data_IF_275947133318
#
_entry.id   IF_275947133318
#
_cell.length_a   1.000
_cell.length_b   1.000
_cell.length_c   1.000
_cell.angle_alpha   90.00
_cell.angle_beta   90.00
_cell.angle_gamma   90.00
#
_symmetry.space_group_name_H-M   'P 1'
#
loop_
_entity.id
_entity.type
_entity.pdbx_description
1 polymer ?
#
# COMPACT_ATOMS: atom_id res chain seq x y z
N UNK A 1 24.51 -14.96 -9.63
CA UNK A 1 24.36 -13.39 -10.10
C UNK A 1 23.33 -13.30 -11.03
N UNK A 2 22.26 -12.77 -10.14
CA UNK A 2 20.70 -12.77 -10.98
C UNK A 2 21.05 -11.24 -10.97
N UNK A 3 21.31 -10.52 -12.45
CA UNK A 3 20.88 -9.15 -12.90
C UNK A 3 19.66 -9.22 -13.33
N UNK A 4 18.90 -8.10 -12.08
CA UNK A 4 17.61 -7.76 -12.87
C UNK A 4 17.10 -7.14 -13.76
N UNK A 5 15.93 -8.13 -14.52
CA UNK A 5 15.43 -7.99 -15.54
C UNK A 5 14.55 -6.25 -15.61
N UNK A 6 14.48 -5.96 -14.36
CA UNK A 6 13.95 -4.04 -13.82
C UNK A 6 15.19 -3.11 -13.98
N UNK A 7 16.54 -3.68 -13.85
CA UNK A 7 17.68 -2.05 -14.25
C UNK A 7 17.64 -1.79 -15.17
N UNK A 8 17.24 -2.62 -16.82
CA UNK A 8 17.47 -2.33 -18.03
C UNK A 8 16.81 -1.44 -18.40
N UNK A 9 14.93 -1.27 -17.94
CA UNK A 9 14.37 0.24 -17.98
C UNK A 9 14.68 1.59 -17.41
N UNK A 10 14.91 1.70 -16.30
CA UNK A 10 15.33 2.52 -15.42
C UNK A 10 16.38 2.86 -15.91
N UNK A 11 17.53 2.53 -16.37
CA UNK A 11 18.96 3.26 -17.76
C UNK A 11 18.25 3.86 -18.46
N UNK A 12 17.35 3.07 -19.54
CA UNK A 12 16.69 3.69 -20.58
C UNK A 12 15.96 5.05 -20.14
N UNK A 13 15.02 4.88 -19.61
CA UNK A 13 14.46 6.17 -18.52
C UNK A 13 14.98 7.12 -17.73
N UNK A 14 16.33 6.91 -17.69
CA UNK A 14 17.12 7.57 -17.06
C UNK A 14 17.53 8.60 -18.03
N UNK A 15 18.39 7.77 -19.15
CA UNK A 15 18.69 8.45 -20.01
C UNK A 15 18.17 9.32 -21.28
N UNK A 16 17.05 8.75 -21.25
CA UNK A 16 15.58 9.81 -21.68
C UNK A 16 15.48 10.93 -21.16
N UNK A 17 15.12 10.83 -19.64
CA UNK A 17 15.38 11.58 -18.51
C UNK A 17 16.33 13.07 -18.87
N UNK A 18 18.24 12.22 -19.08
CA UNK A 18 18.77 12.84 -19.34
C UNK A 18 19.24 13.66 -20.37
N UNK A 19 18.68 13.12 -21.43
CA UNK A 19 18.41 14.11 -22.94
C UNK A 19 17.65 15.13 -22.77
N UNK A 20 16.58 15.03 -21.79
CA UNK A 20 15.73 16.16 -21.94
C UNK A 20 15.97 17.42 -20.57
N UNK A 21 17.12 16.59 -19.66
CA UNK A 21 18.31 17.78 -18.53
C UNK A 21 19.28 18.55 -19.06
N UNK A 22 19.61 18.68 -20.55
CA UNK A 22 20.23 19.55 -20.94
C UNK A 22 19.76 21.12 -21.12
N UNK A 23 19.56 21.39 -19.66
CA UNK A 23 18.99 22.78 -19.73
C UNK A 23 19.88 23.74 -19.53
N UNK A 24 20.72 24.30 -20.70
CA UNK A 24 21.44 25.53 -20.47
C UNK A 24 21.99 25.74 -21.86
N UNK A 25 21.82 25.19 -22.67
CA UNK A 25 21.94 26.28 -24.10
C UNK A 25 20.15 26.37 -24.41
N UNK A 26 20.35 27.59 -25.58
CA UNK A 26 19.26 27.77 -25.52
C UNK A 26 18.72 26.55 -26.80
N UNK A 27 17.37 25.93 -26.47
CA UNK A 27 17.08 24.68 -27.38
C UNK A 27 16.60 25.05 -28.31
N UNK A 28 16.87 24.09 -29.62
CA UNK A 28 16.42 24.99 -30.97
C UNK A 28 15.10 25.22 -31.09
N UNK A 29 14.54 24.73 -30.09
CA UNK A 29 13.05 25.13 -29.51
C UNK A 29 12.36 26.56 -29.40
N UNK A 30 13.61 27.19 -28.44
CA UNK A 30 13.56 28.20 -27.75
C UNK A 30 13.83 29.37 -29.24
N UNK A 31 14.90 29.12 -30.08
CA UNK A 31 15.98 29.63 -30.67
C UNK A 31 13.98 30.01 -31.99
N UNK A 32 13.59 29.21 -32.57
CA UNK A 32 12.60 28.88 -32.97
C UNK A 32 11.35 29.76 -32.59
N UNK A 33 11.21 29.79 -31.58
CA UNK A 33 10.24 30.36 -30.38
C UNK A 33 10.01 32.00 -30.54
N UNK A 34 11.93 32.60 -30.18
CA UNK A 34 12.30 33.91 -30.56
C UNK A 34 12.11 34.31 -32.29
N UNK A 35 12.40 33.28 -32.94
CA UNK A 35 12.03 33.50 -34.09
C UNK A 35 10.74 33.82 -35.14
N UNK A 36 9.80 33.19 -34.35
CA UNK A 36 8.46 33.01 -34.73
C UNK A 36 7.95 34.63 -34.11
N UNK A 37 8.17 35.03 -32.94
CA UNK A 37 7.49 36.06 -32.22
C UNK A 37 8.41 37.16 -33.10
N UNK A 38 9.82 37.23 -33.72
CA UNK A 38 10.52 38.72 -34.39
C UNK A 38 9.31 38.70 -35.91
N UNK A 39 9.43 37.27 -36.21
CA UNK A 39 8.25 37.31 -37.67
C UNK A 39 6.77 37.70 -37.88
N UNK A 40 6.04 37.58 -36.42
CA UNK A 40 4.90 38.31 -36.22
C UNK A 40 5.12 39.53 -36.73
N UNK A 41 6.08 40.20 -36.09
CA UNK A 41 6.37 41.78 -36.36
C UNK A 41 7.06 42.20 -37.35
N UNK A 42 7.87 41.50 -37.98
CA UNK A 42 8.51 41.63 -38.99
C UNK A 42 8.46 40.76 -40.02
N UNK A 43 7.53 40.19 -40.75
CA UNK A 43 6.81 39.68 -41.38
C UNK A 43 8.18 38.66 -42.19
N UNK A 44 9.46 39.50 -42.88
CA UNK A 44 9.61 39.03 -44.03
C UNK A 44 11.55 39.28 -43.13
N UNK A 45 11.64 39.28 -42.01
CA UNK A 45 13.21 39.29 -41.42
C UNK A 45 13.92 37.95 -42.20
N UNK A 46 14.99 38.33 -42.63
CA UNK A 46 16.25 37.84 -43.27
C UNK A 46 16.61 36.93 -42.27
N UNK A 47 16.83 36.93 -40.70
CA UNK A 47 18.06 36.41 -39.86
C UNK A 47 16.83 35.28 -39.57
N UNK A 48 15.16 35.44 -39.17
CA UNK A 48 14.21 34.80 -38.42
C UNK A 48 13.92 33.80 -39.48
N UNK A 49 13.45 33.75 -40.89
CA UNK A 49 13.09 32.88 -42.44
C UNK A 49 14.80 32.10 -42.31
N UNK A 50 15.96 32.44 -42.03
CA UNK A 50 16.99 31.34 -41.79
C UNK A 50 16.60 30.67 -40.48
N UNK A 51 16.31 30.74 -39.09
CA UNK A 51 15.95 29.92 -38.21
C UNK A 51 14.73 29.04 -38.76
N UNK A 52 13.78 29.37 -39.16
CA UNK A 52 12.88 28.58 -39.89
C UNK A 52 13.71 27.67 -40.52
N UNK A 53 14.16 28.21 -42.09
CA UNK A 53 14.47 27.03 -43.03
C UNK A 53 15.52 25.93 -42.63
N UNK A 54 16.21 26.53 -41.73
CA UNK A 54 17.24 25.59 -41.28
C UNK A 54 16.77 25.00 -40.10
N UNK A 55 15.85 24.85 -39.07
CA UNK A 55 14.76 24.23 -38.62
C UNK A 55 14.05 22.95 -39.33
N UNK A 56 13.76 23.35 -40.44
CA UNK A 56 13.15 22.57 -41.31
C UNK A 56 13.91 21.22 -41.92
N UNK A 57 15.00 21.93 -42.17
CA UNK A 57 16.08 20.78 -43.08
C UNK A 57 16.96 19.85 -41.51
N UNK A 58 16.85 20.59 -40.43
CA UNK A 58 17.48 19.07 -39.18
C UNK A 58 16.65 18.56 -39.63
N UNK A 59 17.12 17.47 -39.61
CA UNK A 59 16.53 15.54 -39.60
C UNK A 59 16.34 15.62 -37.57
N UNK A 60 16.85 16.03 -36.81
CA UNK A 60 16.95 15.62 -35.90
C UNK A 60 15.93 16.15 -34.90
N UNK A 61 15.10 17.19 -35.18
CA UNK A 61 14.03 17.92 -34.54
C UNK A 61 13.14 17.10 -35.30
N UNK A 62 11.87 17.89 -34.03
CA UNK A 62 10.34 16.93 -33.78
C UNK A 62 9.70 17.24 -35.39
N UNK A 63 9.34 16.39 -35.79
CA UNK A 63 8.80 16.37 -37.61
C UNK A 63 7.36 16.76 -37.22
N UNK A 64 6.55 17.06 -36.21
CA UNK A 64 5.44 17.99 -36.30
C UNK A 64 6.07 19.61 -36.29
N UNK A 65 6.70 20.14 -35.76
CA UNK A 65 7.54 21.50 -35.94
C UNK A 65 7.80 21.84 -36.99
N UNK A 66 9.08 20.88 -37.46
CA UNK A 66 9.36 20.69 -39.06
C UNK A 66 8.44 20.90 -39.97
N UNK A 67 7.61 20.14 -40.16
CA UNK A 67 6.50 20.66 -41.44
C UNK A 67 6.01 21.67 -40.88
N UNK A 68 5.34 22.52 -39.90
CA UNK A 68 5.32 23.31 -40.00
C UNK A 68 5.97 24.84 -39.72
N UNK A 69 7.56 24.65 -39.73
CA UNK A 69 8.20 25.43 -39.93
C UNK A 69 8.58 25.64 -41.36
N UNK A 70 8.50 24.31 -42.36
CA UNK A 70 8.28 24.59 -43.85
C UNK A 70 7.19 24.76 -44.37
N UNK A 71 6.20 24.82 -43.58
CA UNK A 71 5.31 25.53 -44.55
C UNK A 71 4.84 26.86 -44.45
N UNK A 72 5.62 27.71 -43.08
CA UNK A 72 5.53 28.78 -42.91
C UNK A 72 6.37 29.30 -43.42
N UNK A 73 7.63 28.96 -43.81
CA UNK A 73 8.90 29.18 -44.49
C UNK A 73 8.60 29.56 -46.06
N UNK A 74 7.54 28.68 -46.85
CA UNK A 74 7.53 28.27 -47.79
C UNK A 74 6.09 29.79 -48.09
N UNK A 75 5.09 29.83 -47.23
CA UNK A 75 4.49 30.92 -47.19
C UNK A 75 5.26 32.51 -47.58
N UNK A 76 6.34 32.65 -46.53
CA UNK A 76 6.93 34.02 -46.51
C UNK A 76 8.07 33.94 -47.80
N UNK A 77 8.10 33.15 -48.52
CA UNK A 77 8.77 33.05 -49.97
C UNK A 77 7.68 33.36 -51.06
N UNK A 78 6.16 33.08 -50.58
CA UNK A 78 5.33 33.26 -51.63
C UNK A 78 5.25 34.77 -51.05
N UNK A 79 5.40 35.48 -49.79
CA UNK A 79 4.89 36.94 -49.31
C UNK A 79 6.15 37.43 -50.18
N UNK A 80 7.29 37.51 -50.48
CA UNK A 80 7.92 37.52 -51.53
C UNK A 80 7.91 37.94 -52.89
N UNK A 81 6.78 37.50 -53.24
CA UNK A 81 6.90 37.59 -54.70
C UNK A 81 7.22 36.15 -54.89
N UNK A 82 7.93 34.84 -54.55
CA UNK A 82 8.60 34.16 -55.44
C UNK A 82 7.68 33.05 -55.41
N UNK A 83 7.24 32.93 -56.16
CA UNK A 83 6.63 32.08 -56.74
C UNK A 83 6.98 30.38 -57.21
N UNK A 84 8.15 30.33 -57.82
CA UNK A 84 9.02 29.31 -58.37
C UNK A 84 9.48 28.63 -56.98
N UNK A 85 9.73 29.22 -56.05
CA UNK A 85 10.61 28.76 -54.67
C UNK A 85 9.38 28.17 -54.29
N UNK A 86 8.13 28.92 -53.84
CA UNK A 86 6.93 28.42 -53.47
C UNK A 86 6.20 27.08 -53.76
N UNK A 87 6.13 26.87 -54.69
CA UNK A 87 5.73 25.75 -55.81
C UNK A 87 6.81 24.35 -55.36
N UNK A 88 8.01 24.41 -55.53
CA UNK A 88 8.74 23.82 -55.06
C UNK A 88 8.57 23.49 -53.37
N UNK A 89 8.52 24.22 -52.84
CA UNK A 89 8.71 24.00 -51.69
C UNK A 89 7.37 23.11 -50.75
N UNK A 90 6.28 23.81 -51.33
CA UNK A 90 4.92 22.91 -51.41
C UNK A 90 4.69 21.51 -51.77
N UNK A 91 5.37 21.39 -52.89
CA UNK A 91 6.03 19.96 -53.64
C UNK A 91 6.70 19.12 -52.55
N UNK A 92 7.79 19.86 -51.92
CA UNK A 92 8.69 18.98 -51.20
C UNK A 92 8.17 18.59 -49.56
N UNK A 93 7.39 19.95 -49.22
CA UNK A 93 6.60 19.50 -48.27
C UNK A 93 5.46 18.37 -48.01
N UNK A 94 4.55 18.33 -49.43
CA UNK A 94 3.62 17.61 -49.59
C UNK A 94 4.46 15.97 -49.69
N UNK A 95 5.19 15.88 -50.29
CA UNK A 95 6.24 14.38 -50.26
C UNK A 95 6.93 14.52 -48.91
N UNK A 96 7.50 15.23 -48.23
CA UNK A 96 8.11 15.20 -46.75
C UNK A 96 7.18 14.54 -45.62
N UNK A 97 5.86 15.23 -45.69
CA UNK A 97 5.03 15.62 -45.11
C UNK A 97 3.82 15.08 -45.07
N UNK A 98 3.28 13.92 -45.97
CA UNK A 98 2.07 13.57 -46.54
C UNK A 98 0.84 14.39 -45.34
N UNK A 99 0.53 13.83 -44.33
CA UNK A 99 0.03 13.89 -42.87
C UNK A 99 -0.58 15.19 -43.02
N UNK A 100 0.47 16.14 -43.16
CA UNK A 100 0.56 17.64 -43.13
C UNK A 100 0.55 18.56 -44.01
N UNK A 101 0.14 17.86 -45.46
CA UNK A 101 -0.10 18.70 -46.61
C UNK A 101 -1.36 19.76 -46.61
N UNK A 102 -2.55 19.28 -45.47
CA UNK A 102 -2.96 20.47 -45.37
C UNK A 102 -2.87 22.45 -44.84
N UNK A 103 -1.62 21.66 -44.26
CA UNK A 103 -0.89 22.93 -43.55
C UNK A 103 -0.34 24.12 -44.59
N UNK A 104 -0.66 23.86 -46.22
CA UNK A 104 -0.14 24.81 -47.25
C UNK A 104 -1.26 24.56 -48.02
N UNK A 105 -2.56 25.20 -47.68
CA UNK A 105 -4.19 24.87 -48.61
C UNK A 105 -3.50 25.74 -49.85
N UNK A 106 -2.51 25.97 -49.83
CA UNK A 106 -2.51 28.32 -50.95
C UNK A 106 -2.71 27.32 -52.18
N UNK A 107 -3.46 28.07 -53.01
CA UNK A 107 -3.43 27.62 -54.43
C UNK A 107 -3.33 29.23 -55.16
N UNK A 108 -2.48 28.23 -56.52
CA UNK A 108 -2.36 29.47 -57.75
C UNK A 108 -3.21 30.86 -57.57
N UNK A 109 -4.55 30.44 -57.63
CA UNK A 109 -5.39 31.54 -57.64
C UNK A 109 -5.40 32.25 -56.71
N UNK A 110 -4.86 32.08 -55.96
CA UNK A 110 -4.82 33.13 -54.37
C UNK A 110 -3.24 33.64 -54.14
N UNK A 111 -2.35 33.62 -55.03
CA UNK A 111 -1.29 34.84 -55.64
C UNK A 111 -1.08 34.84 -57.01
N UNK A 112 -1.37 34.46 -58.08
CA UNK A 112 -1.70 34.38 -59.12
C UNK A 112 -3.10 35.39 -60.04
N UNK A 113 -2.98 36.48 -60.96
CA UNK A 113 -3.87 36.60 -61.53
C UNK A 113 -3.98 36.42 -62.88
N UNK A 114 -4.91 36.59 -63.87
CA UNK A 114 -5.08 35.96 -65.46
C UNK A 114 -4.27 37.80 -66.04
N UNK A 115 -3.42 37.88 -66.65
CA UNK A 115 -3.22 38.84 -67.34
C UNK A 115 -4.31 39.80 -68.21
N UNK A 116 -4.67 40.58 -67.65
CA UNK A 116 -5.71 41.77 -68.22
C UNK A 116 -5.43 41.93 -69.55
N UNK A 117 -4.29 41.86 -69.97
CA UNK A 117 -3.71 42.41 -71.62
C UNK A 117 -3.83 40.98 -72.94
N UNK A 118 -3.45 39.74 -71.90
CA UNK A 118 -3.51 38.71 -72.73
C UNK A 118 -4.81 37.80 -72.75
N UNK A 119 -5.78 38.20 -71.80
CA UNK A 119 -6.48 37.53 -71.09
C UNK A 119 -6.45 36.13 -70.41
N UNK A 120 -5.02 35.95 -69.94
CA UNK A 120 -4.56 34.69 -69.60
C UNK A 120 -4.02 33.85 -70.77
N UNK A 121 -3.98 33.76 -72.02
CA UNK A 121 -3.41 33.51 -72.95
C UNK A 121 -1.61 33.10 -72.95
N UNK A 122 -1.00 34.24 -72.21
CA UNK A 122 0.34 34.34 -72.28
C UNK A 122 0.85 35.15 -73.86
N UNK A 123 0.01 35.56 -74.21
CA UNK A 123 -0.04 35.74 -76.15
C UNK A 123 -0.22 36.96 -76.39
N UNK A 124 -0.21 38.00 -77.64
CA UNK A 124 -1.28 38.23 -78.25
C UNK A 124 -0.38 39.05 -79.62
N UNK A 125 -1.66 39.16 -80.54
CA UNK A 125 -1.26 39.29 -81.95
C UNK A 125 0.13 38.05 -82.07
N UNK A 126 -0.01 36.76 -81.69
CA UNK A 126 0.90 35.89 -82.24
C UNK A 126 2.76 36.50 -81.37
N UNK A 127 2.86 37.21 -80.58
CA UNK A 127 4.06 37.29 -80.39
C UNK A 127 3.76 37.26 -78.08
N UNK A 128 4.98 37.28 -77.68
CA UNK A 128 4.75 37.11 -75.97
C UNK A 128 3.97 38.02 -75.80
N UNK A 129 2.91 38.48 -75.07
CA UNK A 129 2.58 39.14 -74.30
C UNK A 129 3.30 40.13 -73.11
N UNK A 130 3.49 41.33 -73.66
CA UNK A 130 4.77 42.44 -73.12
C UNK A 130 4.45 42.21 -71.40
N UNK A 131 2.76 42.02 -70.85
CA UNK A 131 2.76 42.83 -69.68
C UNK A 131 2.69 41.49 -68.55
N UNK A 132 2.70 40.37 -69.26
CA UNK A 132 3.12 39.19 -68.51
C UNK A 132 4.21 38.50 -68.72
N UNK A 133 5.03 39.17 -69.65
CA UNK A 133 6.14 38.42 -70.06
C UNK A 133 6.04 36.83 -70.71
N UNK A 134 4.54 36.89 -71.82
CA UNK A 134 4.43 35.29 -72.06
C UNK A 134 4.02 34.50 -70.98
N UNK A 135 3.62 34.74 -69.40
CA UNK A 135 3.39 33.88 -68.99
C UNK A 135 1.38 33.86 -68.58
N UNK A 136 1.16 34.71 -69.03
CA UNK A 136 -0.53 34.59 -69.07
C UNK A 136 -1.12 35.18 -67.93
N UNK A 137 0.06 35.27 -66.46
CA UNK A 137 -0.29 35.50 -65.48
C UNK A 137 0.31 36.43 -64.80
N UNK A 138 -0.21 37.28 -63.44
CA UNK A 138 0.35 38.30 -63.50
C UNK A 138 0.54 37.44 -61.56
N UNK A 139 1.44 38.45 -60.86
CA UNK A 139 1.53 37.96 -59.67
C UNK A 139 0.37 38.53 -58.85
N UNK A 140 -0.59 38.53 -58.04
CA UNK A 140 -1.27 39.16 -57.33
C UNK A 140 -1.87 38.30 -55.92
N UNK A 141 -0.98 38.66 -54.83
CA UNK A 141 -0.88 38.18 -53.49
C UNK A 141 -2.69 38.08 -53.17
N UNK A 142 -3.09 37.36 -52.74
CA UNK A 142 -4.69 37.48 -51.46
C UNK A 142 -4.22 37.71 -50.40
N UNK A 143 -5.21 38.11 -49.88
CA UNK A 143 -4.96 39.10 -48.21
C UNK A 143 -4.51 37.43 -47.32
N UNK A 144 -5.59 36.25 -47.97
CA UNK A 144 -5.40 35.23 -47.11
C UNK A 144 -3.90 34.57 -47.43
N UNK A 145 -2.88 34.64 -47.70
CA UNK A 145 -1.79 34.46 -47.91
C UNK A 145 -0.94 34.55 -46.60
N UNK A 146 -0.92 36.21 -46.01
CA UNK A 146 -0.67 36.85 -45.10
C UNK A 146 -1.39 36.29 -43.54
N UNK A 147 -2.92 35.90 -43.65
CA UNK A 147 -3.45 35.27 -42.77
C UNK A 147 -3.17 33.78 -42.37
N UNK A 148 -3.02 33.07 -43.32
CA UNK A 148 -1.99 31.98 -43.32
C UNK A 148 -1.07 31.85 -42.47
N UNK A 149 0.02 32.42 -43.20
CA UNK A 149 1.65 32.78 -42.52
C UNK A 149 1.46 33.10 -40.95
N UNK A 150 0.64 33.96 -40.84
CA UNK A 150 0.85 34.24 -39.31
C UNK A 150 -0.07 33.22 -38.29
N UNK A 151 -0.86 32.80 -38.98
CA UNK A 151 -1.54 31.46 -38.44
C UNK A 151 -0.67 30.81 -38.35
N UNK A 152 -0.01 30.29 -38.94
CA UNK A 152 1.33 28.39 -38.91
C UNK A 152 2.11 29.84 -38.01
N UNK A 153 2.65 30.61 -38.00
CA UNK A 153 4.29 30.99 -36.36
C UNK A 153 3.03 31.07 -35.62
N UNK A 154 1.93 31.40 -35.47
CA UNK A 154 1.47 31.49 -33.57
C UNK A 154 1.21 30.10 -33.55
N UNK A 155 0.81 29.41 -34.33
CA UNK A 155 0.77 27.66 -34.02
C UNK A 155 2.11 27.25 -33.56
N UNK A 156 2.97 27.62 -34.49
CA UNK A 156 4.94 26.63 -34.18
C UNK A 156 5.24 27.39 -32.61
N UNK A 157 4.80 29.00 -32.64
CA UNK A 157 5.03 29.53 -31.21
C UNK A 157 4.19 29.21 -29.91
N UNK A 158 2.98 28.72 -30.75
CA UNK A 158 2.20 28.26 -29.31
C UNK A 158 2.67 26.36 -28.76
N UNK A 159 3.39 25.51 -29.87
CA UNK A 159 3.74 24.53 -29.55
C UNK A 159 5.05 24.80 -28.83
N UNK A 160 5.72 25.25 -29.06
CA UNK A 160 7.20 25.43 -28.77
C UNK A 160 6.94 25.90 -27.44
N UNK A 161 6.00 27.34 -26.64
CA UNK A 161 5.36 27.44 -25.08
C UNK A 161 5.14 25.92 -24.33
N UNK A 162 3.99 25.20 -25.03
CA UNK A 162 3.53 23.75 -24.27
C UNK A 162 4.97 23.42 -24.38
N UNK A 163 6.11 23.03 -25.01
CA UNK A 163 7.23 22.25 -25.03
C UNK A 163 7.59 22.32 -23.84
N UNK A 164 8.15 23.84 -24.04
CA UNK A 164 8.70 24.41 -23.06
C UNK A 164 8.24 24.00 -21.36
N UNK A 165 6.87 24.88 -21.39
CA UNK A 165 5.97 24.22 -20.05
C UNK A 165 5.91 22.53 -19.92
N UNK A 166 5.83 21.81 -20.82
CA UNK A 166 5.68 20.44 -20.20
C UNK A 166 6.96 20.07 -19.82
N UNK A 167 8.37 20.00 -20.21
CA UNK A 167 9.87 19.92 -20.17
C UNK A 167 10.12 20.83 -18.86
N UNK A 168 9.83 21.94 -18.82
CA UNK A 168 10.33 22.57 -17.15
C UNK A 168 8.73 21.68 -16.03
N UNK A 169 7.70 21.66 -15.82
CA UNK A 169 7.27 20.65 -15.22
C UNK A 169 8.01 18.79 -14.69
N UNK A 170 8.28 18.69 -16.11
CA UNK A 170 8.52 17.49 -15.87
C UNK A 170 10.23 17.22 -15.39
N UNK A 171 10.84 18.20 -15.58
CA UNK A 171 11.82 18.15 -14.69
C UNK A 171 11.63 18.69 -13.34
N UNK A 172 10.77 19.07 -12.83
CA UNK A 172 10.50 19.59 -11.78
C UNK A 172 9.70 18.49 -10.52
N UNK A 173 8.96 17.61 -11.40
CA UNK A 173 8.65 16.25 -11.03
C UNK A 173 9.54 15.19 -11.27
N UNK A 174 10.72 15.15 -12.10
CA UNK A 174 11.34 14.33 -12.06
C UNK A 174 12.81 14.67 -10.68
N UNK A 175 12.85 15.52 -10.67
CA UNK A 175 13.57 16.48 -9.31
C UNK A 175 12.65 16.17 -7.67
N UNK A 176 11.50 15.97 -7.72
CA UNK A 176 10.74 15.75 -6.51
C UNK A 176 11.37 14.19 -6.20
N UNK A 177 11.76 14.57 -4.56
CA UNK A 177 12.50 13.52 -3.92
C UNK A 177 11.24 12.41 -2.81
N UNK A 178 9.51 13.20 -2.75
CA UNK A 178 8.99 12.71 -2.21
C UNK A 178 7.92 11.78 -3.18
N UNK A 179 8.16 10.54 -2.94
CA UNK A 179 6.96 9.14 -3.71
C UNK A 179 5.88 9.81 -4.41
N UNK A 180 5.13 10.24 -3.43
CA UNK A 180 3.82 10.47 -3.31
C UNK A 180 3.53 11.77 -4.24
N UNK A 181 4.12 12.95 -3.68
CA UNK A 181 4.40 13.97 -4.22
C UNK A 181 4.75 14.20 -5.72
N UNK A 182 5.79 13.30 -6.23
CA UNK A 182 6.45 12.86 -7.98
C UNK A 182 5.32 12.21 -7.97
N UNK A 183 4.02 11.28 -7.66
CA UNK A 183 3.22 10.82 -8.54
C UNK A 183 2.07 11.83 -8.72
N UNK A 184 1.46 12.39 -7.63
CA UNK A 184 0.47 13.14 -7.79
C UNK A 184 0.99 14.18 -8.97
N UNK A 185 2.24 15.24 -9.08
CA UNK A 185 3.29 16.07 -10.23
C UNK A 185 2.54 15.46 -11.29
N UNK A 186 3.41 14.05 -11.54
CA UNK A 186 3.24 13.38 -12.94
C UNK A 186 1.85 12.89 -13.29
N UNK A 187 0.98 12.48 -12.28
CA UNK A 187 -0.96 12.48 -12.78
C UNK A 187 -1.08 13.62 -13.19
N UNK A 188 -0.59 15.40 -12.71
CA UNK A 188 -1.08 16.36 -12.61
C UNK A 188 -0.63 16.52 -14.59
N UNK A 189 0.52 16.42 -14.92
CA UNK A 189 1.23 16.67 -16.25
C UNK A 189 0.26 15.38 -17.52
N UNK A 190 0.84 14.30 -17.01
CA UNK A 190 -0.19 13.29 -17.85
C UNK A 190 -1.62 14.20 -18.11
N UNK A 191 -2.45 14.26 -17.35
CA UNK A 191 -3.71 15.13 -17.64
C UNK A 191 -4.00 16.12 -18.30
N UNK A 192 -3.20 17.09 -17.84
CA UNK A 192 -3.15 18.24 -18.73
C UNK A 192 -2.60 17.89 -20.21
N UNK A 193 -1.52 17.07 -20.01
CA UNK A 193 -0.75 16.78 -21.71
C UNK A 193 -1.23 15.79 -22.34
N UNK A 194 -2.15 15.12 -22.21
CA UNK A 194 -2.56 14.11 -22.29
C UNK A 194 -2.62 13.29 -23.90
N UNK A 195 -2.83 14.47 -25.16
CA UNK A 195 -2.75 14.29 -26.18
C UNK A 195 -1.45 14.53 -26.76
N UNK A 196 -0.17 14.25 -26.27
CA UNK A 196 1.18 14.80 -26.69
C UNK A 196 1.52 13.19 -26.84
N UNK A 197 2.84 13.40 -28.38
CA UNK A 197 3.30 12.25 -28.84
C UNK A 197 4.37 11.92 -27.94
N UNK A 198 4.86 12.75 -27.11
CA UNK A 198 5.97 12.48 -26.22
C UNK A 198 5.91 12.00 -24.98
N UNK A 199 4.53 11.60 -24.43
CA UNK A 199 4.25 11.86 -22.67
C UNK A 199 4.78 10.33 -22.41
N UNK A 200 5.39 9.03 -22.94
CA UNK A 200 5.50 7.96 -22.59
C UNK A 200 6.50 8.15 -21.77
N UNK A 201 7.72 9.13 -21.43
CA UNK A 201 8.55 9.16 -20.63
C UNK A 201 7.91 9.28 -19.21
N UNK A 202 6.97 10.30 -19.39
CA UNK A 202 6.38 10.85 -17.72
C UNK A 202 5.17 9.65 -17.39
N UNK A 203 4.61 8.25 -18.67
CA UNK A 203 3.73 7.42 -18.01
C UNK A 203 4.72 6.64 -17.20
N UNK A 204 6.10 6.24 -17.66
CA UNK A 204 7.03 5.45 -17.51
C UNK A 204 7.18 5.72 -15.71
N UNK A 205 7.47 6.94 -15.40
CA UNK A 205 7.74 7.27 -14.24
C UNK A 205 7.04 7.25 -13.58
N UNK A 206 5.60 7.69 -13.85
CA UNK A 206 4.29 7.10 -12.86
C UNK A 206 3.88 6.33 -12.69
N UNK A 207 3.89 5.18 -13.47
CA UNK A 207 3.49 3.80 -13.36
C UNK A 207 4.80 3.22 -12.51
N UNK A 208 5.80 3.61 -12.16
CA UNK A 208 6.85 3.00 -11.16
C UNK A 208 6.37 3.04 -10.09
N UNK A 209 6.40 4.87 -10.20
CA UNK A 209 5.73 5.61 -8.99
C UNK A 209 4.56 4.35 -8.22
N UNK A 210 3.70 4.44 -9.06
CA UNK A 210 2.52 3.44 -8.50
C UNK A 210 2.75 2.08 -8.08
N UNK A 211 3.51 1.59 -8.66
CA UNK A 211 4.06 0.11 -8.59
C UNK A 211 4.66 -0.13 -7.04
N UNK A 212 5.73 1.31 -6.65
CA UNK A 212 6.36 1.15 -5.91
C UNK A 212 5.42 1.38 -4.08
N UNK A 213 4.04 2.36 -4.77
CA UNK A 213 3.24 2.86 -3.93
C UNK A 213 2.45 1.36 -3.51
N UNK A 214 2.30 0.94 -4.13
CA UNK A 214 1.50 -0.45 -3.92
C UNK A 214 2.14 -1.34 -3.49
N UNK A 215 3.44 -1.63 -3.76
CA UNK A 215 4.03 -2.70 -2.73
C UNK A 215 4.15 -1.87 -1.22
N UNK A 216 4.68 -0.98 -1.06
CA UNK A 216 4.89 -0.55 0.59
C UNK A 216 3.29 -0.77 1.13
N UNK A 217 2.56 -0.34 0.64
CA UNK A 217 1.33 -0.58 1.19
C UNK A 217 0.81 -2.18 1.28
N UNK A 218 1.34 -2.85 0.58
CA UNK A 218 0.96 -4.54 1.00
C UNK A 218 2.00 -5.11 1.82
N UNK A 219 3.65 -4.42 1.78
CA UNK A 219 4.18 -4.58 2.54
C UNK A 219 3.77 -3.85 3.95
N UNK A 220 2.93 -2.85 4.17
CA UNK A 220 2.70 -2.17 5.32
C UNK A 220 1.49 -3.57 5.79
N UNK A 221 0.48 -3.70 5.26
CA UNK A 221 -0.54 -4.85 5.03
C UNK A 221 -0.18 -5.69 5.91
N UNK A 222 0.64 -6.95 5.24
CA UNK A 222 1.33 -8.01 5.78
C UNK A 222 2.25 -7.52 7.04
N UNK A 223 3.09 -6.36 6.97
CA UNK A 223 3.34 -5.82 8.74
C UNK A 223 2.21 -5.76 9.94
N UNK A 224 1.52 -5.06 10.01
CA UNK A 224 0.50 -4.73 11.04
C UNK A 224 -0.48 -5.96 10.39
N UNK A 225 -1.05 -6.98 9.13
CA UNK A 225 -1.48 -8.47 9.54
C UNK A 225 -0.18 -9.36 10.50
N UNK A 226 0.74 -9.35 10.59
CA UNK A 226 1.80 -10.13 11.38
C UNK A 226 1.83 -9.37 13.00
N UNK A 227 1.48 -8.41 13.08
CA UNK A 227 1.88 -7.58 14.29
C UNK A 227 -0.15 -8.17 14.80
N UNK A 228 -0.47 -8.08 14.26
CA UNK A 228 -2.28 -8.47 15.09
C UNK A 228 -2.16 -10.24 15.13
N UNK A 229 -1.65 -10.80 14.33
CA UNK A 229 -1.28 -12.49 14.84
C UNK A 229 -0.17 -12.40 16.04
N UNK A 230 0.69 -11.79 16.04
CA UNK A 230 1.39 -11.47 17.13
C UNK A 230 0.88 -11.36 18.60
N UNK A 231 0.06 -10.28 18.61
CA UNK A 231 -0.65 -9.98 19.26
C UNK A 231 -2.37 -10.78 20.07
N UNK A 232 -2.38 -11.29 18.88
CA UNK A 232 -3.80 -12.40 19.42
C UNK A 232 -2.78 -14.04 19.80
N UNK A 233 -1.54 -14.28 19.48
CA UNK A 233 -0.93 -15.04 19.77
C UNK A 233 -0.23 -14.75 21.34
N UNK A 234 0.12 -13.69 21.56
CA UNK A 234 0.26 -13.22 22.91
C UNK A 234 -1.03 -13.32 23.86
N UNK A 235 -1.76 -12.83 23.55
CA UNK A 235 -3.59 -13.03 24.22
C UNK A 235 -3.91 -14.17 24.85
N UNK A 236 -3.68 -15.48 23.70
CA UNK A 236 -3.86 -16.49 24.19
C UNK A 236 -3.08 -17.55 25.41
N UNK A 237 -1.53 -16.89 24.75
CA UNK A 237 -0.67 -17.43 26.02
C UNK A 237 -0.73 -17.16 27.57
N UNK A 238 -1.18 -15.63 27.42
CA UNK A 238 -1.67 -15.00 28.60
C UNK A 238 -3.05 -15.50 29.27
N UNK A 239 -3.64 -16.55 28.17
CA UNK A 239 -5.13 -16.54 28.76
C UNK A 239 -4.74 -18.12 29.11
N UNK A 240 -3.66 -18.85 28.80
CA UNK A 240 -2.98 -19.95 29.33
C UNK A 240 -2.70 -20.31 30.83
N UNK A 241 -1.90 -19.22 30.63
CA UNK A 241 -1.14 -18.89 32.08
C UNK A 241 -2.54 -18.96 33.41
N UNK A 242 -3.60 -18.22 33.40
CA UNK A 242 -5.15 -18.22 33.80
C UNK A 242 -5.45 -19.04 34.56
N UNK A 243 -6.25 -19.23 35.90
CA UNK A 243 -6.71 -20.10 36.89
C UNK A 243 -7.53 -20.64 35.53
N UNK A 244 -8.54 -20.17 34.74
CA UNK A 244 -9.59 -20.91 33.81
C UNK A 244 -9.19 -21.68 32.69
N UNK A 245 -8.56 -22.73 33.05
CA UNK A 245 -7.89 -23.72 31.84
C UNK A 245 -9.34 -24.57 31.08
N UNK A 246 -10.42 -24.57 31.23
CA UNK A 246 -10.94 -24.98 30.33
C UNK A 246 -11.32 -24.04 29.04
N UNK A 247 -11.56 -22.55 29.99
CA UNK A 247 -11.82 -21.68 28.35
C UNK A 247 -10.61 -21.52 27.62
N UNK A 248 -8.96 -21.64 28.29
CA UNK A 248 -7.78 -21.57 27.40
C UNK A 248 -7.86 -22.65 26.60
N UNK A 249 -8.04 -23.85 27.15
CA UNK A 249 -8.15 -25.01 25.78
C UNK A 249 -8.90 -25.12 24.65
N UNK A 250 -10.46 -24.30 25.40
CA UNK A 250 -11.06 -24.29 24.28
C UNK A 250 -10.72 -22.74 23.39
N UNK A 251 -10.44 -22.04 23.46
CA UNK A 251 -9.85 -20.96 22.46
C UNK A 251 -8.34 -21.69 21.82
N UNK A 252 -7.83 -22.20 22.58
CA UNK A 252 -6.77 -22.80 22.08
C UNK A 252 -6.70 -23.38 20.53
N UNK A 253 -7.65 -24.48 20.58
CA UNK A 253 -8.32 -25.22 20.03
C UNK A 253 -9.09 -24.46 18.62
N UNK A 254 -9.72 -23.67 18.97
CA UNK A 254 -11.08 -22.89 18.12
C UNK A 254 -9.68 -22.07 17.08
N UNK A 255 -8.73 -21.39 17.89
CA UNK A 255 -7.70 -20.90 16.91
C UNK A 255 -6.74 -21.32 15.99
N UNK A 256 -6.25 -22.81 16.46
CA UNK A 256 -5.42 -23.43 15.86
C UNK A 256 -6.09 -24.42 14.67
N UNK A 257 -7.53 -24.38 14.85
CA UNK A 257 -8.38 -24.97 13.98
C UNK A 257 -8.83 -23.93 12.72
N UNK A 258 -8.58 -22.91 12.70
CA UNK A 258 -8.99 -21.33 12.16
C UNK A 258 -6.83 -21.09 11.44
N UNK A 259 -6.56 -21.18 12.14
CA UNK A 259 -5.12 -20.79 11.58
C UNK A 259 -4.00 -22.16 11.79
N UNK A 260 -3.98 -23.42 11.31
CA UNK A 260 -3.26 -24.24 11.49
C UNK A 260 -1.54 -23.96 10.93
N UNK A 261 -1.06 -23.19 10.27
CA UNK A 261 -0.06 -22.27 9.02
C UNK A 261 0.48 -21.07 10.00
N UNK A 262 0.25 -20.72 11.21
CA UNK A 262 0.99 -19.54 11.55
C UNK A 262 2.08 -19.81 11.79
N UNK A 263 3.27 -19.15 12.36
CA UNK A 263 4.46 -19.06 12.96
C UNK A 263 4.40 -19.74 14.62
N UNK A 264 3.26 -19.38 14.87
CA UNK A 264 3.05 -19.61 16.45
C UNK A 264 2.51 -20.58 16.86
N UNK A 265 1.69 -21.56 15.52
CA UNK A 265 0.92 -22.73 16.15
C UNK A 265 1.65 -23.83 16.51
N UNK A 266 2.83 -23.74 16.26
CA UNK A 266 3.93 -24.74 16.98
C UNK A 266 3.92 -24.89 18.73
N UNK A 267 4.35 -23.36 18.72
CA UNK A 267 4.12 -23.22 20.38
C UNK A 267 3.11 -23.06 20.86
N UNK A 268 1.69 -22.85 20.32
CA UNK A 268 0.44 -22.93 20.84
C UNK A 268 0.29 -24.12 20.71
N UNK A 269 0.14 -25.10 20.09
CA UNK A 269 -0.27 -26.62 20.29
C UNK A 269 0.42 -27.16 21.11
N UNK A 270 2.29 -26.84 21.39
CA UNK A 270 2.63 -27.63 22.69
C UNK A 270 2.20 -27.06 23.64
N UNK A 271 1.61 -25.73 24.32
CA UNK A 271 0.95 -25.05 25.11
C UNK A 271 -0.29 -25.88 25.34
N UNK A 272 -1.26 -26.42 24.48
CA UNK A 272 -2.34 -26.87 24.67
C UNK A 272 -2.24 -27.85 25.28
N UNK A 273 -1.12 -28.73 24.33
CA UNK A 273 -1.19 -30.23 25.25
C UNK A 273 -0.46 -30.59 26.77
N UNK A 274 0.70 -29.31 26.96
CA UNK A 274 0.30 -29.30 28.48
C UNK A 274 -0.48 -29.03 28.92
N UNK A 275 -1.51 -28.38 28.66
CA UNK A 275 -2.75 -27.68 29.70
C UNK A 275 -3.57 -29.00 29.61
N UNK A 276 -4.16 -29.48 27.98
CA UNK A 276 -4.66 -30.79 28.66
C UNK A 276 -4.22 -31.76 29.60
N UNK A 277 -2.53 -32.57 29.48
CA UNK A 277 -1.78 -33.07 30.20
C UNK A 277 -2.05 -32.83 32.31
N UNK A 278 -2.36 -31.67 32.07
CA UNK A 278 -2.60 -31.21 33.46
C UNK A 278 -3.82 -30.75 33.74
N UNK A 279 -4.87 -31.06 33.20
CA UNK A 279 -6.40 -31.37 33.27
C UNK A 279 -6.85 -32.46 33.44
N UNK A 280 -5.77 -33.67 32.43
CA UNK A 280 -5.75 -35.12 32.90
C UNK A 280 -5.35 -35.71 34.25
N UNK A 281 -4.05 -34.99 34.74
CA UNK A 281 -3.36 -35.60 36.19
C UNK A 281 -4.48 -34.84 37.10
N UNK A 282 -5.10 -33.43 37.21
CA UNK A 282 -5.85 -32.71 38.31
C UNK A 282 -7.40 -34.02 37.86
N UNK A 283 -7.84 -34.58 37.15
CA UNK A 283 -9.01 -35.37 36.92
C UNK A 283 -8.70 -36.45 37.44
N UNK A 284 -7.23 -37.10 37.49
CA UNK A 284 -7.08 -38.68 38.04
C UNK A 284 -6.86 -38.55 39.36
N UNK A 285 -6.36 -37.35 39.45
CA UNK A 285 -5.55 -36.73 41.10
C UNK A 285 -7.41 -36.54 42.02
N UNK A 286 -8.06 -36.16 41.25
CA UNK A 286 -9.65 -35.55 41.89
C UNK A 286 -10.29 -37.10 42.20
N UNK A 287 -10.15 -38.16 40.88
CA UNK A 287 -11.39 -39.21 41.39
C UNK A 287 -10.33 -40.42 42.17
N UNK A 288 -8.90 -40.35 41.96
CA UNK A 288 -8.33 -40.67 43.94
C UNK A 288 -8.38 -40.49 44.62
N UNK A 289 -8.69 -38.87 45.30
CA UNK A 289 -9.26 -38.40 46.55
C UNK A 289 -10.68 -38.91 46.55
N UNK A 290 -11.09 -38.96 45.32
CA UNK A 290 -12.60 -38.73 45.59
C UNK A 290 -13.15 -40.56 45.89
N UNK A 291 -11.77 -41.15 45.17
CA UNK A 291 -12.57 -43.13 45.70
C UNK A 291 -11.71 -43.37 47.08
N UNK A 292 -10.44 -42.60 47.61
CA UNK A 292 -9.88 -42.52 48.76
C UNK A 292 -11.09 -42.37 50.10
N UNK A 293 -11.52 -41.09 49.89
CA UNK A 293 -12.73 -40.71 50.27
C UNK A 293 -13.63 -41.30 50.43
N UNK A 294 -14.09 -42.20 49.92
CA UNK A 294 -15.48 -43.38 49.33
C UNK A 294 -14.81 -44.33 50.14
N UNK A 295 -13.40 -44.92 50.26
CA UNK A 295 -12.93 -46.00 50.75
C UNK A 295 -12.84 -45.67 52.50
N UNK A 296 -12.11 -44.40 53.06
CA UNK A 296 -12.23 -44.43 54.18
C UNK A 296 -13.23 -43.95 54.97
N UNK A 297 -14.76 -42.96 54.08
CA UNK A 297 -15.61 -43.03 54.61
C UNK A 297 -16.95 -44.57 54.86
N UNK A 298 -16.42 -45.73 53.82
CA UNK A 298 -16.90 -47.08 54.09
C UNK A 298 -15.90 -48.01 55.24
N UNK A 299 -14.79 -47.39 55.60
CA UNK A 299 -14.13 -48.03 56.88
C UNK A 299 -14.84 -47.59 57.90
N UNK A 300 -14.85 -45.78 57.96
CA UNK A 300 -15.53 -45.52 59.05
C UNK A 300 -16.89 -45.75 59.19
N UNK A 301 -17.54 -46.37 57.86
CA UNK A 301 -19.18 -47.03 58.64
C UNK A 301 -19.40 -48.13 58.67
N UNK A 302 -18.24 -49.28 58.52
CA UNK A 302 -18.14 -50.32 58.76
C UNK A 302 -18.04 -50.79 60.30
N UNK A 303 -17.70 -49.87 61.44
CA UNK A 303 -17.37 -50.14 62.93
C UNK A 303 -19.01 -49.53 63.10
N UNK A 304 -19.41 -48.14 62.67
CA UNK A 304 -21.13 -47.74 63.20
C UNK A 304 -21.61 -48.73 62.58
N UNK A 305 -21.72 -49.79 61.50
CA UNK A 305 -22.58 -50.33 61.37
C UNK A 305 -22.54 -51.88 61.99
N UNK A 306 -21.36 -52.00 62.35
CA UNK A 306 -21.28 -53.32 63.59
C UNK A 306 -21.87 -52.85 65.16
N UNK A 307 -21.68 -51.61 65.60
CA UNK A 307 -22.30 -51.20 66.82
C UNK A 307 -23.61 -51.29 66.44
N UNK A 308 -24.44 -51.06 65.23
CA UNK A 308 -25.68 -51.14 65.28
C UNK A 308 -25.89 -52.71 64.82
N UNK A 309 -25.46 -53.26 64.22
CA UNK A 309 -25.89 -54.56 64.01
C UNK A 309 -25.38 -56.07 65.58
N UNK A 310 -24.46 -55.47 65.79
CA UNK A 310 -24.21 -56.18 67.10
C UNK A 310 -25.05 -55.58 68.35
N UNK A 311 -26.56 -55.96 68.44
CA UNK A 311 -26.92 -55.71 69.82
C UNK A 311 -26.59 -56.86 70.54
N UNK A 312 -25.70 -56.69 71.68
CA UNK A 312 -24.97 -57.38 72.89
C UNK A 312 -26.23 -58.08 73.41
N UNK A 313 -26.61 -59.61 72.87
CA UNK A 313 -27.87 -60.52 73.92
C UNK A 313 -26.93 -60.15 75.44
N UNK A 314 -27.41 -59.83 76.36
CA UNK A 314 -27.30 -59.62 77.66
C UNK A 314 -28.33 -61.15 78.21
N UNK A 315 -27.26 -61.81 78.46
CA UNK A 315 -28.36 -63.05 78.99
C UNK A 315 -28.38 -62.85 80.53
N UNK A 316 -29.91 -62.59 80.50
CA UNK A 316 -30.19 -62.68 82.20
C UNK A 316 -30.42 -64.00 82.84
N UNK A 317 -29.02 -64.35 83.61
CA UNK A 317 -29.03 -65.86 84.51
C UNK A 317 -30.16 -65.46 85.23
N UNK A 318 -31.45 -66.41 85.62
CA UNK A 318 -31.95 -66.78 86.98
C UNK A 318 -31.62 -66.98 88.11
N UNK A 319 -31.83 -66.45 89.12
CA UNK A 319 -31.58 -66.90 90.31
C UNK A 319 -31.48 -68.41 90.97
N UNK A 320 -30.51 -68.92 91.39
CA UNK A 320 -29.91 -70.39 91.51
C UNK A 320 -30.96 -70.88 92.89
N UNK A 321 -31.17 -72.17 92.84
CA UNK A 321 -32.35 -72.94 93.26
C UNK A 321 -31.15 -72.72 95.32
N UNK A 322 -31.76 -72.11 96.20
CA UNK A 322 -31.45 -72.93 97.55
C UNK A 322 -30.92 -71.98 99.00
N UNK A 323 -31.23 -70.91 98.59
CA UNK A 323 -30.38 -69.20 98.94
C UNK A 323 -31.21 -68.68 100.44
N UNK A 324 -32.62 -69.53 100.61
CA UNK A 324 -33.65 -68.56 101.38
C UNK A 324 -33.21 -69.34 102.95
N UNK A 325 -32.21 -69.79 103.21
CA UNK A 325 -31.85 -70.21 104.32
C UNK A 325 -30.40 -69.20 105.02
N UNK A 326 -29.93 -68.57 104.29
CA UNK A 326 -29.20 -67.44 105.12
C UNK A 326 -29.74 -66.52 105.35
N UNK A 327 -29.19 -66.52 106.81
CA UNK A 327 -29.93 -65.40 107.87
C UNK A 327 -29.12 -64.26 107.53
N UNK A 328 -29.43 -63.11 107.36
CA UNK A 328 -29.01 -61.97 106.64
C UNK A 328 -28.07 -60.75 108.23
N UNK A 329 -28.12 -61.21 109.43
CA UNK A 329 -27.56 -60.36 110.36
C UNK A 329 -25.65 -61.11 110.96
N UNK A 330 -25.57 -61.79 109.53
CA UNK A 330 -24.56 -62.78 110.14
C UNK A 330 -22.96 -62.63 108.90
N UNK A 331 -23.42 -61.27 108.25
CA UNK A 331 -22.62 -61.20 106.99
C UNK A 331 -22.44 -59.86 107.02
N UNK A 332 -21.69 -59.03 107.67
CA UNK A 332 -20.74 -57.77 107.78
C UNK A 332 -20.35 -57.82 106.43
N UNK A 333 -20.37 -56.88 105.26
CA UNK A 333 -19.85 -57.01 104.18
C UNK A 333 -18.73 -55.52 104.40
N UNK A 334 -17.77 -55.90 104.13
CA UNK A 334 -16.31 -55.39 103.99
C UNK A 334 -16.28 -54.29 103.27
N UNK A 335 -17.52 -53.60 102.49
CA UNK A 335 -17.66 -52.95 101.57
C UNK A 335 -18.28 -51.61 101.96
N UNK A 336 -19.39 -52.22 102.64
CA UNK A 336 -20.45 -50.73 102.73
C UNK A 336 -20.02 -49.53 103.35
N UNK A 337 -18.64 -49.05 102.82
CA UNK A 337 -18.34 -47.79 102.66
C UNK A 337 -18.99 -46.61 102.31
N UNK A 338 -19.51 -45.87 103.13
CA UNK A 338 -20.73 -45.00 102.67
C UNK A 338 -19.80 -43.58 102.01
N UNK A 339 -19.98 -43.07 100.79
CA UNK A 339 -19.74 -41.83 100.35
C UNK A 339 -19.34 -40.42 101.37
N UNK A 340 -19.79 -40.63 102.67
CA UNK A 340 -19.10 -39.48 103.70
C UNK A 340 -17.21 -40.01 103.91
N UNK A 341 -17.13 -40.94 103.79
CA UNK A 341 -15.78 -41.57 104.42
C UNK A 341 -14.79 -41.21 103.12
N UNK A 342 -15.32 -41.12 101.77
CA UNK A 342 -14.47 -40.90 100.75
C UNK A 342 -13.98 -39.49 100.53
N UNK A 343 -15.13 -38.43 100.93
CA UNK A 343 -15.24 -37.04 101.05
C UNK A 343 -14.46 -36.14 102.51
N UNK A 344 -13.89 -37.38 103.61
CA UNK A 344 -13.05 -36.61 104.54
C UNK A 344 -11.47 -37.09 103.92
N UNK A 345 -11.12 -38.06 102.99
CA UNK A 345 -10.23 -38.12 102.71
C UNK A 345 -9.35 -37.20 101.57
N UNK A 346 -10.23 -36.55 100.50
CA UNK A 346 -9.55 -35.69 99.56
C UNK A 346 -9.11 -34.50 99.67
N UNK A 347 -9.21 -33.60 100.97
CA UNK A 347 -9.61 -32.64 101.59
C UNK A 347 -7.84 -32.11 102.07
N UNK A 348 -6.91 -32.36 101.67
CA UNK A 348 -5.79 -31.93 102.27
C UNK A 348 -4.26 -32.24 100.74
N UNK A 349 -4.19 -30.72 100.37
CA UNK A 349 -3.00 -30.44 99.37
C UNK A 349 -3.06 -31.15 98.48
N UNK A 350 -3.12 -30.50 97.06
CA UNK A 350 -2.21 -29.36 96.53
C UNK A 350 -2.66 -28.77 95.38
N UNK A 351 -3.03 -27.88 95.41
CA UNK A 351 -2.15 -26.31 94.64
C UNK A 351 -2.79 -26.36 93.05
N UNK A 352 -2.96 -25.44 93.15
CA UNK A 352 -3.58 -24.71 91.96
C UNK A 352 -2.49 -24.87 90.57
N UNK A 353 -2.14 -24.95 89.56
CA UNK A 353 -1.33 -24.38 88.52
C UNK A 353 -1.67 -23.29 87.22
N UNK A 354 -1.46 -22.37 87.59
CA UNK A 354 -1.73 -21.09 86.67
C UNK A 354 -1.29 -21.08 85.02
N UNK A 355 -1.87 -20.44 84.09
CA UNK A 355 -1.49 -20.55 82.71
C UNK A 355 -0.37 -19.41 82.27
N UNK A 356 0.21 -20.16 81.84
CA UNK A 356 1.34 -18.60 81.25
C UNK A 356 0.78 -17.66 80.04
N UNK A 357 0.89 -16.66 80.19
CA UNK A 357 0.69 -15.46 79.18
C UNK A 357 2.09 -15.43 78.50
N UNK A 358 1.94 -14.37 77.48
CA UNK A 358 2.78 -14.14 76.58
C UNK A 358 4.12 -12.90 76.83
N UNK A 359 4.89 -13.00 75.95
CA UNK A 359 6.11 -11.77 75.78
C UNK A 359 6.94 -12.30 76.73
N UNK A 360 8.59 -11.82 76.03
CA UNK A 360 8.76 -11.06 74.88
C UNK A 360 10.76 -11.36 75.10
N UNK A 361 11.29 -11.02 74.45
CA UNK A 361 12.51 -9.85 73.72
C UNK A 361 13.62 -10.89 74.70
N UNK A 362 14.58 -11.30 74.61
CA UNK A 362 16.04 -10.79 73.47
C UNK A 362 17.64 -11.45 74.57
N UNK A 363 18.04 -12.08 73.96
CA UNK A 363 19.40 -11.53 74.05
C UNK A 363 20.31 -12.64 72.57
#
# INVERSE_FOLDING_TARGET
MHLSKHAMPVCLALLAAAGMLAAAEPTEESRLLAACQTLLQVPLSAPDLRVLADFARTTEQAPDLRSRAMAAYAAAVLLQGNTNTFARAQQVHRTTFPDDAALLPLTAEQYTAACADCGGGGRRAGTACPACLGRGHIFKLSPLVHTHYTALLEDIAARCRDNADFAARFLEASRETRDDARIERLHAITNQFARRPNLAPALALLDDGLAKRAARQLAQEEREARQRAEREAAALRTLAEGPDRARAIRALRDHLAVHPNEPAALDLQALLEELVAKQERQRLLRNVWTALAVLLGLLAAVPVLRFLLVRQHVRKVGPLPGMDRIDKTAFTDPLSLTAEDSRARVKRKTARIPPPDSTGSTD
#
